data_IF_837478966076
#
_entry.id   IF_837478966076
#
_cell.length_a   1.000
_cell.length_b   1.000
_cell.length_c   1.000
_cell.angle_alpha   90.00
_cell.angle_beta   90.00
_cell.angle_gamma   90.00
#
_symmetry.space_group_name_H-M   'P 1'
#
loop_
_entity.id
_entity.type
_entity.pdbx_description
1 polymer ?
#
# COMPACT_ATOMS: atom_id res chain seq x y z
N UNK A 1 16.32 -6.06 -24.08
CA UNK A 1 15.17 -6.03 -25.33
C UNK A 1 13.68 -5.74 -24.55
N UNK A 2 13.35 -6.40 -23.68
CA UNK A 2 11.93 -6.21 -23.38
C UNK A 2 11.69 -4.69 -22.39
N UNK A 3 12.45 -4.27 -21.80
CA UNK A 3 12.71 -3.13 -20.81
C UNK A 3 12.23 -1.74 -22.11
N UNK A 4 12.95 -1.74 -23.42
CA UNK A 4 12.92 -1.05 -24.51
C UNK A 4 11.61 -0.93 -25.58
N UNK A 5 11.12 -2.06 -25.76
CA UNK A 5 10.12 -2.14 -25.81
C UNK A 5 8.48 -2.16 -24.96
N UNK A 6 8.74 -1.92 -23.68
CA UNK A 6 8.11 -1.56 -22.93
C UNK A 6 7.72 0.50 -22.80
N UNK A 7 8.98 0.35 -22.61
CA UNK A 7 9.17 2.12 -23.04
C UNK A 7 9.05 2.68 -24.41
N UNK A 8 9.33 1.80 -25.58
CA UNK A 8 8.22 2.05 -27.03
C UNK A 8 6.78 2.27 -27.11
N UNK A 9 6.37 1.27 -26.37
CA UNK A 9 5.01 1.07 -25.76
C UNK A 9 4.63 2.60 -25.06
N UNK A 10 4.70 2.92 -23.74
CA UNK A 10 4.94 3.80 -22.80
C UNK A 10 4.26 5.29 -23.68
N UNK A 11 5.87 5.55 -24.48
CA UNK A 11 5.85 6.78 -25.21
C UNK A 11 4.86 7.13 -26.39
N UNK A 12 4.83 6.20 -27.29
CA UNK A 12 3.95 5.71 -28.74
C UNK A 12 2.72 5.57 -28.24
N UNK A 13 2.13 4.99 -27.74
CA UNK A 13 0.87 4.12 -27.44
C UNK A 13 -0.04 4.33 -26.14
N UNK A 14 0.93 4.39 -24.79
CA UNK A 14 0.56 5.05 -23.56
C UNK A 14 -0.01 3.15 -23.38
N UNK A 15 -0.07 3.60 -21.90
CA UNK A 15 -0.56 1.87 -21.30
C UNK A 15 -2.07 2.55 -20.62
N UNK A 16 -3.14 1.86 -20.67
CA UNK A 16 -4.23 1.72 -19.86
C UNK A 16 -3.86 1.52 -17.97
N UNK A 17 -4.50 2.57 -17.38
CA UNK A 17 -4.44 2.05 -16.01
C UNK A 17 -5.40 0.83 -15.53
N UNK A 18 -4.04 0.23 -14.82
CA UNK A 18 -4.35 -1.03 -14.45
C UNK A 18 -5.68 -1.16 -14.24
N UNK A 19 -6.65 -1.87 -14.19
CA UNK A 19 -7.98 -2.29 -13.70
C UNK A 19 -7.89 -2.77 -12.54
N UNK A 20 -7.41 -3.21 -11.99
CA UNK A 20 -6.94 -4.29 -10.86
C UNK A 20 -7.79 -3.98 -9.78
N UNK A 21 -8.33 -2.98 -9.63
CA UNK A 21 -9.53 -2.54 -8.44
C UNK A 21 -10.65 -3.17 -9.26
N UNK A 22 -11.16 -2.61 -10.33
CA UNK A 22 -12.51 -2.96 -10.54
C UNK A 22 -12.26 -4.63 -10.98
N UNK A 23 -10.86 -5.39 -11.69
CA UNK A 23 -10.71 -6.83 -11.20
C UNK A 23 -11.25 -7.39 -10.01
N UNK A 24 -10.72 -6.81 -8.94
CA UNK A 24 -10.62 -7.26 -7.65
C UNK A 24 -12.27 -6.85 -7.01
N UNK A 25 -12.61 -6.19 -7.14
CA UNK A 25 -14.77 -5.63 -7.48
C UNK A 25 -15.02 -7.03 -7.99
N UNK A 26 -14.96 -7.17 -9.11
CA UNK A 26 -15.71 -8.84 -9.90
C UNK A 26 -15.51 -9.78 -9.26
N UNK A 27 -13.79 -9.59 -9.38
CA UNK A 27 -14.01 -11.32 -8.46
C UNK A 27 -14.31 -11.27 -7.28
N UNK A 28 -14.38 -10.41 -6.38
CA UNK A 28 -15.24 -11.02 -5.04
C UNK A 28 -16.57 -10.39 -5.32
N UNK A 29 -17.23 -9.76 -5.84
CA UNK A 29 -18.55 -10.00 -6.75
C UNK A 29 -19.04 -11.63 -7.12
N UNK A 30 -17.91 -11.87 -7.70
CA UNK A 30 -18.21 -13.40 -8.40
C UNK A 30 -18.15 -14.30 -7.56
N UNK A 31 -17.05 -14.26 -6.70
CA UNK A 31 -17.20 -15.43 -5.44
C UNK A 31 -17.97 -15.50 -4.41
N UNK A 32 -18.98 -14.03 -3.82
CA UNK A 32 -20.02 -13.84 -3.11
C UNK A 32 -21.09 -14.55 -3.81
N UNK A 33 -21.50 -14.20 -5.11
CA UNK A 33 -22.39 -14.72 -6.06
C UNK A 33 -22.29 -16.48 -6.18
N UNK A 34 -21.38 -17.03 -5.97
CA UNK A 34 -20.97 -18.22 -5.93
C UNK A 34 -21.42 -19.22 -5.16
N UNK A 35 -21.36 -18.53 -4.00
CA UNK A 35 -21.42 -18.71 -2.58
C UNK A 35 -22.76 -18.61 -2.46
N UNK A 36 -23.90 -17.62 -2.96
CA UNK A 36 -25.02 -17.74 -2.41
C UNK A 36 -26.05 -18.24 -3.51
N UNK A 37 -25.36 -19.35 -4.13
CA UNK A 37 -26.23 -19.55 -5.89
C UNK A 37 -27.05 -18.88 -6.58
N UNK A 38 -26.52 -17.48 -7.12
CA UNK A 38 -27.12 -16.03 -7.49
C UNK A 38 -26.40 -16.27 -9.16
N UNK A 39 -26.87 -17.31 -9.60
CA UNK A 39 -25.89 -16.84 -11.00
C UNK A 39 -26.49 -16.22 -11.92
N UNK A 40 -28.09 -16.15 -11.76
CA UNK A 40 -28.44 -15.50 -12.80
C UNK A 40 -28.20 -13.97 -12.34
N UNK A 41 -28.15 -13.64 -11.09
CA UNK A 41 -28.46 -12.06 -11.05
C UNK A 41 -26.74 -11.71 -11.15
N UNK A 42 -26.07 -12.31 -11.32
CA UNK A 42 -24.91 -12.19 -11.86
C UNK A 42 -24.67 -11.91 -13.39
N UNK A 43 -25.48 -12.80 -14.38
CA UNK A 43 -25.91 -12.60 -15.94
C UNK A 43 -26.22 -11.31 -16.14
N UNK A 44 -27.74 -10.71 -15.32
CA UNK A 44 -28.24 -9.80 -15.25
C UNK A 44 -27.59 -8.55 -15.02
N UNK A 45 -26.02 -8.62 -14.56
CA UNK A 45 -24.98 -7.33 -14.12
C UNK A 45 -24.04 -7.13 -15.31
N UNK A 46 -24.28 -8.38 -15.98
CA UNK A 46 -22.49 -8.33 -17.29
C UNK A 46 -22.51 -6.82 -17.41
N UNK A 47 -23.60 -6.18 -18.32
CA UNK A 47 -24.17 -5.02 -19.68
C UNK A 47 -24.02 -3.76 -18.32
N UNK A 48 -24.07 -4.15 -17.61
CA UNK A 48 -23.70 -2.82 -16.94
C UNK A 48 -22.08 -2.35 -16.27
N UNK A 49 -21.73 -3.40 -15.55
CA UNK A 49 -20.01 -4.24 -15.81
C UNK A 49 -19.67 -3.55 -16.92
N UNK A 50 -19.86 -4.06 -18.22
CA UNK A 50 -18.82 -3.82 -19.39
C UNK A 50 -18.83 -2.29 -19.68
N UNK A 51 -20.48 -1.73 -19.76
CA UNK A 51 -20.23 -0.16 -20.08
C UNK A 51 -19.82 0.79 -18.58
N UNK A 52 -19.82 0.37 -17.59
CA UNK A 52 -18.97 0.56 -16.37
C UNK A 52 -17.42 0.77 -16.87
N UNK A 53 -16.90 -0.47 -17.24
CA UNK A 53 -15.43 -0.55 -17.54
C UNK A 53 -15.21 0.23 -18.97
N UNK A 54 -16.06 0.42 -20.10
CA UNK A 54 -15.83 1.34 -21.00
C UNK A 54 -15.72 2.97 -20.71
N UNK A 55 -16.40 2.99 -19.61
CA UNK A 55 -17.17 4.36 -19.50
C UNK A 55 -15.84 5.03 -18.64
N UNK A 56 -15.26 3.82 -17.95
CA UNK A 56 -14.24 3.96 -17.08
C UNK A 56 -12.77 4.28 -18.13
N UNK A 57 -12.62 3.20 -18.51
CA UNK A 57 -11.86 3.15 -20.06
C UNK A 57 -11.52 4.32 -20.45
N UNK A 58 -12.91 5.19 -20.74
CA UNK A 58 -12.48 6.65 -21.45
C UNK A 58 -12.57 7.51 -21.02
N UNK A 59 -12.60 7.62 -19.59
CA UNK A 59 -12.94 8.88 -18.79
C UNK A 59 -11.30 8.85 -17.95
N UNK A 60 -10.49 7.49 -17.79
CA UNK A 60 -9.30 7.53 -17.09
C UNK A 60 -8.19 7.64 -18.50
N UNK A 61 -8.12 7.60 -19.40
CA UNK A 61 -7.01 7.86 -20.35
C UNK A 61 -6.26 6.97 -20.78
N UNK A 62 -5.41 7.25 -21.29
CA UNK A 62 -3.73 6.33 -21.53
C UNK A 62 -2.83 7.20 -21.03
N UNK A 63 -1.86 6.20 -20.02
CA UNK A 63 -0.59 7.03 -19.47
C UNK A 63 0.49 7.40 -20.41
N UNK A 64 0.87 8.05 -20.70
CA UNK A 64 1.58 8.24 -21.72
C UNK A 64 2.79 9.19 -21.41
N UNK A 65 4.05 8.91 -22.01
CA UNK A 65 5.50 9.58 -22.09
C UNK A 65 5.90 9.67 -20.60
N UNK A 66 5.79 8.60 -20.06
CA UNK A 66 6.87 8.05 -18.95
C UNK A 66 6.61 6.43 -18.62
N UNK A 67 7.55 6.34 -18.36
CA UNK A 67 7.90 4.35 -17.65
C UNK A 67 8.68 4.73 -16.21
N UNK A 68 8.44 3.88 -15.23
CA UNK A 68 9.33 3.91 -14.21
C UNK A 68 9.57 2.19 -14.16
N UNK A 69 11.10 2.06 -13.90
CA UNK A 69 11.55 1.06 -13.70
C UNK A 69 12.74 0.52 -12.40
N UNK A 70 12.42 -0.39 -11.30
CA UNK A 70 12.90 -0.52 -10.12
C UNK A 70 13.63 -1.67 -10.36
N UNK A 71 14.85 -1.54 -9.78
CA UNK A 71 15.30 -3.03 -9.58
C UNK A 71 14.54 -4.18 -8.60
N UNK A 72 14.82 -5.19 -8.56
CA UNK A 72 13.86 -5.85 -8.33
C UNK A 72 15.09 -6.59 -6.90
N UNK A 73 14.20 -6.61 -5.68
CA UNK A 73 15.46 -7.18 -4.34
C UNK A 73 14.69 -8.79 -4.37
N UNK A 74 15.65 -9.43 -4.34
CA UNK A 74 14.98 -10.80 -4.02
C UNK A 74 15.26 -11.34 -3.08
N UNK A 75 14.96 -12.41 -2.71
CA UNK A 75 15.03 -13.23 -1.46
C UNK A 75 14.05 -12.50 -0.30
N UNK A 76 13.33 -11.92 -0.42
CA UNK A 76 12.04 -11.19 0.33
C UNK A 76 11.32 -12.43 0.83
N UNK A 77 10.74 -13.00 1.93
CA UNK A 77 9.35 -13.58 2.37
C UNK A 77 8.72 -12.54 2.93
N UNK A 78 8.80 -11.56 2.96
CA UNK A 78 7.73 -10.32 3.84
C UNK A 78 8.42 -9.12 3.18
N UNK A 79 7.68 -7.97 3.11
CA UNK A 79 7.89 -6.32 3.08
C UNK A 79 7.48 -6.41 5.05
N UNK A 80 8.08 -5.23 5.10
CA UNK A 80 7.86 -4.04 6.56
C UNK A 80 7.31 -2.63 5.62
N UNK A 81 5.74 -2.40 6.31
CA UNK A 81 5.21 -1.92 5.91
C UNK A 81 5.21 -0.73 7.44
N UNK A 82 5.32 0.62 7.57
CA UNK A 82 5.90 1.55 8.62
C UNK A 82 5.06 2.54 8.28
N UNK A 83 4.04 3.08 8.49
CA UNK A 83 2.95 4.61 8.49
C UNK A 83 3.57 5.33 9.70
N UNK A 84 3.87 6.38 8.86
CA UNK A 84 4.31 7.37 10.13
C UNK A 84 3.04 8.71 10.02
N UNK A 85 3.15 8.88 11.64
CA UNK A 85 1.66 9.99 11.42
C UNK A 85 2.38 10.74 12.52
N UNK A 86 2.78 11.84 12.05
CA UNK A 86 3.11 12.82 13.40
C UNK A 86 4.28 12.47 14.18
N UNK A 87 4.49 11.93 14.84
CA UNK A 87 5.48 11.08 15.77
C UNK A 87 5.01 9.98 16.29
N UNK A 88 3.99 9.45 15.40
CA UNK A 88 4.03 7.80 16.08
C UNK A 88 3.98 6.77 14.44
N UNK A 89 4.67 5.57 14.63
CA UNK A 89 4.65 4.80 13.74
C UNK A 89 4.62 3.82 13.63
N UNK A 90 3.65 3.26 12.78
CA UNK A 90 2.42 2.20 13.03
C UNK A 90 3.02 1.22 12.22
N UNK A 91 3.61 -0.25 12.21
CA UNK A 91 4.56 -1.09 12.05
C UNK A 91 3.85 -2.63 11.66
N UNK A 92 3.76 -2.71 10.52
CA UNK A 92 3.34 -4.41 10.62
C UNK A 92 4.28 -5.16 8.97
N UNK A 93 4.21 -6.33 8.63
CA UNK A 93 4.72 -7.08 8.21
C UNK A 93 3.79 -7.92 7.37
N UNK A 94 3.58 -7.99 5.66
CA UNK A 94 2.79 -8.34 5.01
C UNK A 94 3.91 -9.67 4.29
N UNK A 95 3.27 -11.12 4.37
CA UNK A 95 3.87 -11.80 3.70
C UNK A 95 3.78 -12.27 1.88
N UNK A 96 4.78 -12.54 1.51
CA UNK A 96 4.47 -12.49 -0.08
C UNK A 96 3.44 -13.67 -0.15
N UNK A 97 3.01 -13.21 -1.15
CA UNK A 97 1.84 -14.41 -2.19
C UNK A 97 2.96 -15.59 -2.54
N UNK A 98 2.02 -16.84 -2.01
CA UNK A 98 2.90 -17.93 -2.80
C UNK A 98 2.97 -17.83 -4.55
N UNK A 99 3.81 -18.08 -4.78
CA UNK A 99 4.25 -18.13 -6.37
C UNK A 99 4.37 -17.00 -6.89
N UNK A 100 4.55 -15.96 -6.21
CA UNK A 100 4.82 -13.91 -6.34
C UNK A 100 5.79 -13.70 -5.81
N UNK A 101 6.32 -12.41 -6.06
CA UNK A 101 6.90 -11.75 -5.40
C UNK A 101 6.44 -10.81 -4.27
N UNK A 102 5.57 -10.67 -4.75
CA UNK A 102 4.64 -9.07 -4.68
C UNK A 102 3.86 -9.67 -2.93
N UNK A 103 4.10 -8.61 -1.48
CA UNK A 103 3.60 -8.49 -0.48
C UNK A 103 2.18 -8.10 -0.40
N UNK A 104 2.04 -6.99 -1.30
CA UNK A 104 0.70 -6.29 -1.34
C UNK A 104 -0.36 -6.87 -1.78
N UNK A 105 -1.13 -6.76 -1.23
CA UNK A 105 -2.91 -7.81 -1.11
C UNK A 105 -2.57 -8.95 -1.10
N UNK A 106 -1.66 -9.71 -0.24
CA UNK A 106 -1.41 -11.12 -0.18
C UNK A 106 -2.34 -11.69 0.67
N UNK A 107 -3.15 -10.32 1.80
CA UNK A 107 -4.01 -10.88 2.96
C UNK A 107 -3.13 -11.41 4.21
N UNK A 108 -2.18 -11.67 3.80
CA UNK A 108 -1.11 -12.20 5.10
C UNK A 108 -0.61 -11.17 6.03
N UNK A 109 -0.91 -10.48 7.32
CA UNK A 109 -0.19 -9.29 7.94
C UNK A 109 0.25 -9.86 9.19
N UNK A 110 0.95 -9.44 9.27
CA UNK A 110 1.68 -10.24 10.89
C UNK A 110 2.04 -8.66 11.67
N UNK A 111 1.20 -8.66 12.73
CA UNK A 111 1.65 -7.30 14.02
C UNK A 111 2.45 -7.80 14.79
N UNK A 112 3.30 -8.96 14.37
CA UNK A 112 4.20 -8.48 15.69
C UNK A 112 5.33 -7.72 15.91
N UNK A 113 5.35 -7.44 16.83
CA UNK A 113 5.90 -5.78 17.13
C UNK A 113 7.43 -5.85 17.44
N UNK A 114 7.79 -7.25 17.78
CA UNK A 114 9.16 -7.31 18.37
C UNK A 114 9.88 -8.25 16.80
N UNK A 115 9.78 -8.21 15.70
CA UNK A 115 9.87 -8.41 15.05
C UNK A 115 10.19 -7.46 13.66
N UNK A 116 9.49 -6.33 14.25
CA UNK A 116 9.80 -5.24 13.40
C UNK A 116 11.25 -4.58 13.42
N UNK A 117 12.26 -4.49 12.21
CA UNK A 117 13.66 -3.96 12.41
C UNK A 117 13.26 -2.37 12.72
N UNK A 118 13.65 -2.06 13.50
CA UNK A 118 13.91 -0.88 14.33
C UNK A 118 14.48 0.32 13.33
N UNK A 119 15.20 -0.49 12.75
CA UNK A 119 16.17 0.78 11.46
C UNK A 119 15.06 1.27 10.03
N UNK A 120 14.09 0.58 9.86
CA UNK A 120 12.80 0.68 8.70
C UNK A 120 12.37 2.11 9.93
N UNK A 121 11.82 1.52 11.03
CA UNK A 121 11.79 2.85 11.71
C UNK A 121 12.18 4.05 11.82
N UNK A 122 13.63 4.00 12.03
CA UNK A 122 14.17 5.37 11.96
C UNK A 122 14.11 5.98 10.42
N UNK A 123 14.58 5.13 9.82
CA UNK A 123 14.41 5.96 8.25
C UNK A 123 13.26 6.49 7.78
N UNK A 124 12.00 5.84 8.29
CA UNK A 124 10.79 6.44 7.71
C UNK A 124 10.80 7.51 8.51
N UNK A 125 10.45 8.22 10.03
CA UNK A 125 10.91 9.01 10.73
C UNK A 125 11.65 10.44 10.08
N UNK A 126 12.99 9.70 9.80
CA UNK A 126 14.14 10.57 8.69
C UNK A 126 13.35 11.50 7.54
N UNK A 127 12.62 10.33 7.00
CA UNK A 127 12.25 10.79 5.57
C UNK A 127 11.04 11.39 5.61
N UNK A 128 10.20 11.24 6.50
CA UNK A 128 8.76 12.31 6.79
C UNK A 128 9.03 13.73 7.68
N UNK A 129 9.89 13.56 8.38
CA UNK A 129 10.67 14.69 8.58
C UNK A 129 11.19 15.43 7.91
N UNK A 130 12.43 14.94 7.06
CA UNK A 130 12.55 15.85 5.75
C UNK A 130 11.97 16.38 5.09
N UNK A 131 10.40 15.77 4.57
CA UNK A 131 9.69 15.95 3.78
C UNK A 131 8.83 17.11 4.02
N UNK A 132 8.98 16.85 6.02
CA UNK A 132 7.08 18.03 6.33
C UNK A 132 5.75 17.06 6.00
N UNK A 133 5.80 15.98 6.23
CA UNK A 133 4.69 15.60 6.16
C UNK A 133 3.54 15.31 7.18
N UNK A 134 2.67 14.95 7.52
CA UNK A 134 1.70 14.84 8.41
C UNK A 134 1.63 13.44 8.57
N UNK A 135 1.41 12.44 7.30
CA UNK A 135 1.48 11.37 7.34
C UNK A 135 1.96 10.69 6.22
N UNK A 136 2.90 9.66 6.07
CA UNK A 136 3.58 8.82 5.07
C UNK A 136 3.65 7.52 5.28
N UNK A 137 3.39 6.58 4.44
CA UNK A 137 3.63 5.14 4.52
C UNK A 137 4.99 4.74 3.57
N UNK A 138 5.71 3.78 4.21
CA UNK A 138 6.87 3.54 3.78
C UNK A 138 7.04 1.59 3.53
N UNK A 139 6.80 1.29 2.40
CA UNK A 139 7.17 -0.22 2.14
C UNK A 139 8.72 -0.85 2.04
N UNK A 140 9.47 -1.15 3.17
CA UNK A 140 10.93 -1.58 3.18
C UNK A 140 10.95 -3.47 2.79
N UNK A 141 12.20 -3.78 2.16
CA UNK A 141 12.53 -4.85 1.90
C UNK A 141 14.02 -5.23 2.39
N UNK A 142 14.76 -5.84 2.52
CA UNK A 142 16.26 -6.20 2.94
C UNK A 142 17.07 -6.62 1.54
N UNK A 143 18.10 -5.82 0.94
CA UNK A 143 18.41 -6.46 0.00
C UNK A 143 20.11 -7.77 0.53
N UNK A 144 20.60 -8.09 -0.28
CA UNK A 144 21.46 -9.46 -0.75
C UNK A 144 22.04 -9.43 0.99
N UNK A 145 22.35 -7.76 1.33
CA UNK A 145 23.14 -7.94 1.89
C UNK A 145 23.07 -7.49 3.32
N UNK A 146 21.64 -7.78 3.42
CA UNK A 146 21.04 -7.60 4.73
C UNK A 146 20.58 -6.01 4.98
N UNK A 147 20.71 -4.92 4.22
CA UNK A 147 20.53 -3.77 4.05
C UNK A 147 19.22 -3.65 4.32
N UNK A 148 18.12 -2.44 4.77
CA UNK A 148 17.23 -2.00 4.78
C UNK A 148 17.15 -1.18 3.17
N UNK A 149 16.24 -1.27 2.64
CA UNK A 149 15.64 -0.46 1.36
C UNK A 149 14.54 -0.09 1.40
N UNK A 150 14.24 1.04 1.13
CA UNK A 150 13.04 1.62 1.02
C UNK A 150 12.40 1.25 -0.81
N UNK A 151 11.12 0.66 -1.04
CA UNK A 151 10.81 0.38 -2.26
C UNK A 151 9.36 0.91 -2.43
N UNK A 152 9.05 1.43 -1.54
CA UNK A 152 7.78 2.45 -1.84
C UNK A 152 7.41 3.43 -0.86
N UNK A 153 7.28 4.71 -1.25
CA UNK A 153 6.62 6.06 -0.60
C UNK A 153 5.23 5.98 -0.87
N UNK A 154 3.96 6.04 0.16
CA UNK A 154 2.84 6.87 -0.31
C UNK A 154 1.94 7.42 0.69
N UNK A 155 1.27 8.66 0.20
CA UNK A 155 0.20 9.11 0.99
C UNK A 155 -0.71 8.12 1.39
N UNK A 156 -1.17 7.25 0.63
CA UNK A 156 -2.20 5.97 0.79
C UNK A 156 -1.83 4.92 1.68
N UNK A 157 -2.80 4.28 2.50
CA UNK A 157 -3.01 3.36 3.62
C UNK A 157 -4.47 3.16 3.97
N UNK A 158 -3.91 2.13 4.85
CA UNK A 158 -5.50 1.55 5.07
C UNK A 158 -5.84 1.70 6.18
N UNK A 159 -6.43 2.21 7.09
CA UNK A 159 -6.90 2.72 8.54
C UNK A 159 -6.97 2.03 9.06
N UNK A 160 -7.61 0.63 8.75
CA UNK A 160 -8.11 -0.20 9.65
C UNK A 160 -6.63 -1.21 10.17
N UNK A 161 -5.49 -1.04 9.19
CA UNK A 161 -4.18 -1.84 9.52
C UNK A 161 -3.23 -0.80 10.55
N UNK A 162 -3.22 0.02 9.99
CA UNK A 162 -2.71 1.26 11.11
C UNK A 162 -3.56 0.91 12.72
N UNK A 163 -4.91 0.42 12.45
CA UNK A 163 -5.83 0.16 14.33
C UNK A 163 -5.37 -0.96 14.62
N UNK A 164 -4.96 -1.64 13.84
CA UNK A 164 -4.84 -3.30 14.11
C UNK A 164 -3.73 -3.87 14.50
N UNK A 165 -2.46 -2.49 14.47
CA UNK A 165 -1.41 -3.00 14.83
C UNK A 165 -1.28 -2.91 16.73
N UNK A 166 -2.42 -2.40 17.08
CA UNK A 166 -2.44 -2.83 18.68
C UNK A 166 -1.30 -1.26 19.38
N UNK A 167 -0.69 -0.37 18.87
CA UNK A 167 0.03 0.23 18.88
C UNK A 167 0.87 0.70 18.27
N UNK A 168 2.20 1.86 18.86
CA UNK A 168 3.03 2.62 17.96
C UNK A 168 4.18 2.92 18.36
N UNK A 169 5.25 2.85 18.01
CA UNK A 169 6.29 3.82 18.28
C UNK A 169 6.65 5.10 17.79
N UNK A 170 7.17 5.58 19.03
CA UNK A 170 7.66 7.20 18.75
C UNK A 170 9.11 7.30 18.19
N UNK A 171 9.62 8.72 18.55
CA UNK A 171 11.14 9.07 17.65
C UNK A 171 11.86 8.08 18.30
N UNK A 172 11.51 7.87 19.65
CA UNK A 172 12.72 7.57 20.76
C UNK A 172 12.68 5.88 20.46
N UNK A 173 11.84 5.21 19.67
CA UNK A 173 12.00 3.60 18.90
C UNK A 173 11.42 2.94 21.15
N UNK A 174 10.41 3.70 21.19
CA UNK A 174 9.72 3.09 22.69
C UNK A 174 8.11 2.98 21.79
N UNK A 175 7.93 1.38 22.56
CA UNK A 175 6.76 0.89 22.12
C UNK A 175 5.59 1.64 23.10
N UNK A 176 4.85 1.91 22.71
CA UNK A 176 3.18 2.49 22.99
C UNK A 176 2.18 1.24 22.85
N UNK A 177 1.66 0.91 23.56
CA UNK A 177 0.63 -0.11 23.75
C UNK A 177 -0.75 0.75 23.90
N UNK A 178 -1.72 0.14 22.56
CA UNK A 178 -2.88 1.10 22.66
C UNK A 178 -3.43 0.88 21.28
N UNK A 179 -4.43 0.42 20.95
CA UNK A 179 -4.89 0.63 19.32
C UNK A 179 -5.34 2.48 19.10
N UNK A 180 -4.75 3.06 17.92
CA UNK A 180 -5.21 4.42 17.80
C UNK A 180 -5.95 4.35 16.79
N UNK A 181 -6.71 5.14 16.17
CA UNK A 181 -7.44 5.64 14.65
C UNK A 181 -6.07 6.54 13.89
N UNK A 182 -5.73 6.40 12.66
CA UNK A 182 -4.94 7.53 11.99
C UNK A 182 -5.58 9.02 12.16
N UNK A 183 -7.14 8.97 12.22
CA UNK A 183 -8.20 9.79 12.46
C UNK A 183 -7.70 10.62 13.78
N UNK A 184 -7.63 9.96 14.43
CA UNK A 184 -7.12 10.56 15.90
C UNK A 184 -5.83 10.96 16.26
N UNK A 185 -4.47 10.39 15.61
CA UNK A 185 -3.93 10.75 15.79
C UNK A 185 -3.31 11.82 15.04
N UNK A 186 -3.86 12.22 14.17
CA UNK A 186 -3.86 13.69 13.41
C UNK A 186 -4.46 14.59 14.23
N UNK A 187 -5.83 14.48 14.21
CA UNK A 187 -6.15 15.28 14.92
C UNK A 187 -5.71 15.52 16.17
N UNK A 188 -4.91 14.31 17.37
CA UNK A 188 -3.66 15.19 18.52
C UNK A 188 -3.13 15.63 17.94
N UNK A 189 -2.15 16.15 16.48
CA UNK A 189 -1.45 16.19 16.34
C UNK A 189 -2.03 17.80 15.93
N UNK A 190 -3.29 18.17 15.36
CA UNK A 190 -3.60 19.60 15.09
C UNK A 190 -4.18 20.38 16.29
N UNK A 191 -4.60 19.34 17.35
CA UNK A 191 -4.51 20.30 18.90
C UNK A 191 -3.27 20.21 19.02
N UNK A 192 -2.98 19.95 19.52
CA UNK A 192 -1.09 19.94 19.99
C UNK A 192 -0.35 21.28 19.31
N UNK A 193 -0.67 21.46 17.56
CA UNK A 193 -0.07 22.60 17.33
C UNK A 193 -1.19 23.76 17.67
N UNK A 194 -2.39 23.98 17.66
CA UNK A 194 -3.37 24.85 18.05
C UNK A 194 -3.09 25.36 19.61
N UNK A 195 -2.66 24.52 20.50
CA UNK A 195 -2.55 24.74 21.99
C UNK A 195 -0.95 25.31 22.05
N UNK A 196 0.19 25.02 21.18
CA UNK A 196 0.91 25.97 21.16
C UNK A 196 1.63 27.00 20.21
N UNK A 197 0.36 27.26 19.53
CA UNK A 197 0.62 28.80 19.27
C UNK A 197 -0.49 29.91 20.19
#
# INVERSE_FOLDING_TARGET
KEARRLARKAFRFGYKPSGALLDSIVARKLQKSQQEGRLWSFLRSIPAKVRHRLAHDFMMGRERGYVYFQDFVPNNDHDTRVTVIGKRAFCFRRRVRSGDFRASGSGQILFDQEAINRECIQIAFGIAQRLGTQSLAFDFVKNEDGQVQVIEVSFGYVPKLVYDCGGFWDSDLQWHAGAMRPEDAILEDMLTVLSNS
#
